data_IF_793043339734
#
_entry.id   IF_793043339734
#
_cell.length_a   1.000
_cell.length_b   1.000
_cell.length_c   1.000
_cell.angle_alpha   90.00
_cell.angle_beta   90.00
_cell.angle_gamma   90.00
#
_symmetry.space_group_name_H-M   'P 1'
#
loop_
_entity.id
_entity.type
_entity.pdbx_description
1 polymer ?
#
# COMPACT_ATOMS: atom_id res chain seq x y z
N UNK A 1 26.90 -13.25 27.79
CA UNK A 1 25.97 -13.18 26.26
C UNK A 1 26.69 -12.07 26.08
N UNK A 2 27.50 -11.84 24.93
CA UNK A 2 27.16 -10.40 24.65
C UNK A 2 26.28 -9.47 24.19
N UNK A 3 26.03 -8.09 24.71
CA UNK A 3 24.82 -7.16 24.18
C UNK A 3 24.20 -7.41 22.50
N UNK A 4 25.47 -7.31 21.71
CA UNK A 4 25.33 -7.84 19.91
C UNK A 4 24.63 -9.01 20.05
N UNK A 5 24.92 -10.07 20.97
CA UNK A 5 23.92 -11.52 20.60
C UNK A 5 22.62 -11.51 20.62
N UNK A 6 21.82 -10.24 22.02
CA UNK A 6 20.69 -10.41 22.09
C UNK A 6 19.94 -9.35 21.39
N UNK A 7 20.88 -8.40 20.77
CA UNK A 7 20.01 -7.36 20.17
C UNK A 7 19.37 -8.02 18.65
N UNK A 8 20.65 -8.97 18.22
CA UNK A 8 20.56 -9.30 17.00
C UNK A 8 19.32 -10.56 16.88
N UNK A 9 19.31 -11.45 18.39
CA UNK A 9 18.39 -12.41 18.62
C UNK A 9 17.07 -11.86 18.73
N UNK A 10 16.85 -10.74 19.16
CA UNK A 10 15.28 -9.70 19.40
C UNK A 10 15.19 -9.67 17.55
N UNK A 11 15.82 -8.79 17.20
CA UNK A 11 15.69 -8.63 15.68
C UNK A 11 15.01 -9.66 14.93
N UNK A 12 15.89 -10.77 14.90
CA UNK A 12 14.82 -11.94 14.61
C UNK A 12 13.83 -12.19 14.78
N UNK A 13 13.80 -12.41 16.32
CA UNK A 13 12.16 -12.70 16.53
C UNK A 13 11.45 -11.75 16.42
N UNK A 14 11.20 -10.11 16.54
CA UNK A 14 10.22 -9.68 15.84
C UNK A 14 10.38 -9.66 14.56
N UNK A 15 11.20 -9.82 13.81
CA UNK A 15 11.26 -9.86 11.87
C UNK A 15 10.19 -11.34 12.39
N UNK A 16 10.31 -11.93 12.66
CA UNK A 16 9.20 -13.23 12.68
C UNK A 16 7.61 -12.80 12.88
N UNK A 17 7.43 -12.05 13.41
CA UNK A 17 6.14 -11.69 13.98
C UNK A 17 5.86 -10.46 12.95
N UNK A 18 6.54 -9.71 12.58
CA UNK A 18 6.15 -8.63 11.15
C UNK A 18 5.54 -9.27 10.08
N UNK A 19 6.84 -10.54 10.00
CA UNK A 19 6.52 -11.32 8.56
C UNK A 19 5.23 -11.43 8.40
N UNK A 20 4.37 -12.52 9.54
CA UNK A 20 3.63 -13.34 9.67
C UNK A 20 2.31 -12.61 9.80
N UNK A 21 2.48 -10.68 10.21
CA UNK A 21 1.43 -9.96 9.97
C UNK A 21 1.83 -9.37 8.61
N UNK A 22 2.71 -9.31 7.88
CA UNK A 22 2.63 -8.42 6.35
C UNK A 22 1.57 -10.03 5.71
N UNK A 23 2.29 -11.33 5.99
CA UNK A 23 1.57 -12.45 4.84
C UNK A 23 0.19 -12.37 5.42
N UNK A 24 -0.08 -12.03 6.44
CA UNK A 24 -1.72 -11.96 6.62
C UNK A 24 -1.94 -10.98 5.86
N UNK A 25 -1.88 -9.22 6.05
CA UNK A 25 -2.27 -8.61 5.60
C UNK A 25 -2.61 -8.51 3.69
N UNK A 26 -1.73 -9.56 3.32
CA UNK A 26 -1.74 -9.83 2.07
C UNK A 26 -3.03 -10.78 1.34
N UNK A 27 -3.38 -11.55 2.26
CA UNK A 27 -4.21 -12.08 1.95
C UNK A 27 -6.01 -11.42 2.80
N UNK A 28 -5.45 -10.36 3.67
CA UNK A 28 -6.37 -9.70 4.25
C UNK A 28 -6.85 -8.28 3.58
N UNK A 29 -6.16 -8.05 2.77
CA UNK A 29 -6.14 -7.16 2.15
C UNK A 29 -7.27 -7.40 0.60
N UNK A 30 -6.73 -8.04 0.20
CA UNK A 30 -7.61 -9.07 -1.17
C UNK A 30 -9.45 -8.77 -0.79
N UNK A 31 -9.31 -9.95 0.53
CA UNK A 31 -10.24 -10.43 0.86
C UNK A 31 -11.67 -9.44 1.59
N UNK A 32 -10.37 -7.91 2.17
CA UNK A 32 -11.39 -6.83 2.26
C UNK A 32 -12.19 -6.29 1.65
N UNK A 33 -11.54 -6.26 -0.27
CA UNK A 33 -12.31 -5.74 -1.23
C UNK A 33 -13.37 -6.89 -1.78
N UNK A 34 -12.97 -8.21 -1.95
CA UNK A 34 -13.92 -8.94 -2.29
C UNK A 34 -15.51 -8.99 -1.35
N UNK A 35 -15.19 -8.84 -0.10
CA UNK A 35 -16.69 -8.53 1.13
C UNK A 35 -16.97 -7.65 0.81
N UNK A 36 -16.11 -6.16 0.37
CA UNK A 36 -17.19 -4.69 0.50
C UNK A 36 -17.61 -5.00 -0.82
N UNK A 37 -17.35 -4.89 -2.27
CA UNK A 37 -18.16 -5.25 -3.19
C UNK A 37 -19.10 -6.31 -2.71
N UNK A 38 -19.32 -7.52 -2.52
CA UNK A 38 -19.99 -8.35 -2.69
C UNK A 38 -21.07 -7.78 -1.80
N UNK A 39 -20.90 -7.41 -0.44
CA UNK A 39 -21.75 -7.19 0.43
C UNK A 39 -22.30 -6.05 0.50
N UNK A 40 -21.76 -4.77 -0.53
CA UNK A 40 -22.32 -3.23 -0.30
C UNK A 40 -23.81 -2.72 -0.05
N UNK A 41 -24.55 -3.51 -1.14
CA UNK A 41 -25.69 -3.28 -0.64
C UNK A 41 -26.18 -3.51 0.71
N UNK A 42 -25.55 -4.15 1.39
CA UNK A 42 -25.92 -4.79 2.83
C UNK A 42 -25.32 -4.17 3.83
N UNK A 43 -24.14 -3.12 3.54
CA UNK A 43 -23.22 -2.25 4.40
C UNK A 43 -24.04 -1.43 4.96
N UNK A 44 -24.30 -0.93 6.20
CA UNK A 44 -24.73 0.65 6.53
C UNK A 44 -23.86 1.50 5.92
N UNK A 45 -24.71 2.84 5.54
CA UNK A 45 -24.15 3.89 4.15
C UNK A 45 -22.91 4.41 5.34
N UNK A 46 -22.98 4.48 6.66
CA UNK A 46 -21.99 4.73 7.55
C UNK A 46 -20.05 3.94 7.01
N UNK A 47 -19.92 3.17 6.45
CA UNK A 47 -19.29 2.17 5.63
C UNK A 47 -19.14 2.56 4.65
N UNK A 48 -19.82 3.01 3.95
CA UNK A 48 -20.13 2.91 2.81
C UNK A 48 -19.48 4.17 2.31
N UNK A 49 -19.61 5.37 3.12
CA UNK A 49 -19.36 6.95 2.68
C UNK A 49 -18.05 7.43 3.67
N UNK A 50 -17.58 6.13 4.20
CA UNK A 50 -16.05 6.38 5.18
C UNK A 50 -15.22 7.41 4.27
N UNK A 51 -14.93 7.48 3.07
CA UNK A 51 -13.96 7.61 2.32
C UNK A 51 -14.86 8.78 1.40
N UNK A 52 -15.86 8.77 0.72
CA UNK A 52 -16.69 9.83 0.16
C UNK A 52 -17.68 10.66 0.31
N UNK A 53 -17.55 11.79 -0.23
CA UNK A 53 -17.98 13.01 0.73
C UNK A 53 -19.59 12.96 0.28
N UNK A 54 -20.50 12.96 1.81
CA UNK A 54 -21.76 12.59 2.14
C UNK A 54 -22.79 13.48 1.65
N UNK A 55 -23.21 13.00 0.75
CA UNK A 55 -24.34 12.92 -0.88
C UNK A 55 -25.08 11.69 -0.22
N UNK A 56 -26.34 12.22 -0.74
CA UNK A 56 -27.64 11.04 -1.02
C UNK A 56 -27.13 10.33 -1.87
N UNK A 57 -26.53 9.24 -1.48
CA UNK A 57 -26.81 7.51 -2.65
C UNK A 57 -28.65 7.78 -2.54
N UNK A 58 -29.09 8.22 -3.20
CA UNK A 58 -31.00 7.81 -3.19
C UNK A 58 -30.46 6.16 -2.76
N UNK A 59 -31.51 5.38 -2.26
CA UNK A 59 -31.52 4.11 -1.51
C UNK A 59 -32.00 3.42 -2.58
N UNK A 60 -31.09 3.52 -3.29
CA UNK A 60 -31.30 2.30 -4.70
C UNK A 60 -29.84 1.34 -4.28
N UNK A 61 -30.27 0.20 -4.42
CA UNK A 61 -29.38 -1.34 -4.82
C UNK A 61 -28.32 -0.79 -5.73
N UNK A 62 -26.87 -1.03 -5.39
CA UNK A 62 -26.39 -0.39 -6.37
C UNK A 62 -26.29 -1.73 -7.39
N UNK A 63 -26.55 -1.00 -8.59
CA UNK A 63 -26.44 -2.45 -9.82
C UNK A 63 -25.69 -3.51 -9.68
N UNK A 64 -25.93 -4.46 -10.30
CA UNK A 64 -24.56 -6.12 -10.53
C UNK A 64 -23.03 -5.37 -11.40
N UNK A 65 -23.72 -4.83 -12.11
CA UNK A 65 -23.01 -3.70 -13.88
C UNK A 65 -21.78 -3.32 -12.69
N UNK A 66 -22.43 -1.74 -12.05
CA UNK A 66 -21.43 -1.21 -11.46
C UNK A 66 -20.51 -1.49 -9.95
N UNK A 67 -21.49 -2.34 -9.50
CA UNK A 67 -20.48 -2.98 -8.21
C UNK A 67 -19.49 -3.77 -9.05
N UNK A 68 -19.34 -4.56 -10.09
CA UNK A 68 -18.31 -5.27 -10.85
C UNK A 68 -17.40 -3.87 -11.86
N UNK A 69 -17.75 -3.30 -11.72
CA UNK A 69 -17.11 -1.58 -12.44
C UNK A 69 -16.17 -1.43 -11.40
N UNK A 70 -17.00 -0.94 -10.07
CA UNK A 70 -16.16 -0.77 -8.87
C UNK A 70 -14.80 -2.07 -8.23
N UNK A 71 -15.18 -3.06 -8.79
CA UNK A 71 -14.51 -3.88 -8.10
C UNK A 71 -13.40 -4.20 -8.93
N UNK A 72 -13.03 -3.95 -10.61
CA UNK A 72 -12.45 -4.11 -11.03
C UNK A 72 -11.58 -2.70 -11.39
N UNK A 73 -12.14 -1.73 -10.57
CA UNK A 73 -11.51 -0.54 -11.02
C UNK A 73 -10.62 -0.20 -9.23
N UNK A 74 -11.02 -1.53 -8.18
CA UNK A 74 -9.76 -1.64 -6.87
C UNK A 74 -8.78 -2.39 -7.20
N UNK A 75 -8.83 -3.33 -8.03
CA UNK A 75 -7.88 -3.83 -8.52
C UNK A 75 -6.30 -3.42 -8.76
N UNK A 76 -6.31 -2.21 -9.53
CA UNK A 76 -4.10 -1.38 -9.25
C UNK A 76 -4.49 -1.09 -7.74
N UNK A 77 -5.19 -0.81 -6.89
CA UNK A 77 -4.91 -0.29 -5.87
C UNK A 77 -4.47 -1.70 -4.91
N UNK A 78 -5.11 -2.57 -5.02
CA UNK A 78 -4.79 -3.92 -4.20
C UNK A 78 -3.60 -4.50 -4.46
N UNK A 79 -3.55 -4.42 -5.89
CA UNK A 79 -2.19 -5.16 -6.41
C UNK A 79 -0.50 -4.09 -6.13
N UNK A 80 -0.66 -2.91 -5.98
CA UNK A 80 -0.19 -1.84 -5.53
C UNK A 80 0.30 -2.44 -3.62
N UNK A 81 -0.46 -2.27 -2.90
CA UNK A 81 -0.72 -2.85 -1.82
C UNK A 81 0.11 -4.16 -1.84
N UNK A 82 -0.51 -5.01 -2.45
CA UNK A 82 0.55 -6.31 -2.54
C UNK A 82 1.66 -6.38 -2.82
N UNK A 83 2.28 -5.87 -4.14
CA UNK A 83 3.59 -5.64 -4.39
C UNK A 83 4.37 -5.39 -3.23
N UNK A 84 3.98 -3.97 -2.56
CA UNK A 84 4.26 -3.17 -1.49
C UNK A 84 4.88 -4.30 -0.19
N UNK A 85 3.53 -5.27 0.52
CA UNK A 85 3.65 -5.95 1.34
C UNK A 85 4.87 -6.87 0.41
N UNK A 86 4.89 -7.27 -0.63
CA UNK A 86 6.11 -8.68 -0.89
C UNK A 86 7.40 -8.27 -0.69
N UNK A 87 7.47 -7.16 -1.11
CA UNK A 87 9.14 -6.34 -0.63
C UNK A 87 9.36 -6.18 0.93
N UNK A 88 8.28 -5.63 1.25
CA UNK A 88 8.00 -5.87 2.84
C UNK A 88 8.67 -7.48 3.48
N UNK A 89 7.84 -8.29 3.29
CA UNK A 89 8.23 -9.80 3.39
C UNK A 89 9.56 -9.74 3.12
N UNK A 90 10.00 -9.67 2.24
CA UNK A 90 11.13 -9.76 1.43
C UNK A 90 12.33 -9.25 2.35
N UNK A 91 12.30 -8.11 2.70
CA UNK A 91 13.23 -7.29 3.40
C UNK A 91 13.22 -8.00 5.22
N UNK A 92 12.21 -8.91 5.64
CA UNK A 92 12.10 -9.18 6.76
C UNK A 92 12.68 -10.68 6.71
N UNK A 93 12.55 -10.94 5.63
CA UNK A 93 13.52 -12.30 5.45
C UNK A 93 14.94 -12.56 5.76
N UNK A 94 15.78 -11.28 4.99
CA UNK A 94 16.89 -10.98 5.10
C UNK A 94 17.12 -10.61 6.51
N UNK A 95 16.66 -9.99 7.39
CA UNK A 95 16.98 -9.54 9.07
C UNK A 95 16.71 -10.92 9.74
N UNK A 96 15.60 -11.95 9.35
CA UNK A 96 15.48 -12.76 10.04
C UNK A 96 16.80 -14.13 9.87
N UNK A 97 17.39 -13.50 8.49
CA UNK A 97 18.78 -14.40 8.52
C UNK A 97 19.73 -13.21 8.90
N UNK A 98 19.50 -13.09 9.67
CA UNK A 98 20.73 -11.76 10.51
C UNK A 98 21.50 -10.79 9.25
N UNK A 99 21.13 -11.35 7.97
CA UNK A 99 22.07 -10.27 7.20
C UNK A 99 21.42 -8.37 7.37
N UNK A 100 22.50 -8.01 7.32
CA UNK A 100 22.07 -6.34 7.67
C UNK A 100 22.69 -5.50 6.39
N UNK A 101 22.04 -4.38 6.27
CA UNK A 101 22.58 -3.58 4.99
C UNK A 101 23.09 -4.23 4.15
N UNK A 102 22.69 -4.78 3.43
CA UNK A 102 23.02 -5.65 2.05
C UNK A 102 22.44 -5.19 0.80
N UNK A 103 23.05 -4.75 0.16
CA UNK A 103 23.10 -4.27 -1.77
C UNK A 103 21.40 -4.51 -1.85
N UNK A 104 20.60 -5.80 -1.67
CA UNK A 104 19.69 -6.37 -1.85
C UNK A 104 18.54 -5.72 -0.84
N UNK A 105 18.73 -5.21 0.26
CA UNK A 105 17.78 -4.94 1.14
C UNK A 105 17.99 -3.03 0.71
N UNK A 106 18.69 -2.48 0.90
CA UNK A 106 18.61 -0.90 -0.25
C UNK A 106 18.07 -0.94 -1.37
N UNK A 107 17.97 -2.15 -2.69
CA UNK A 107 17.10 -1.60 -3.65
C UNK A 107 15.54 -2.55 -3.14
N UNK A 108 15.20 -3.05 -2.23
CA UNK A 108 13.85 -3.67 -1.25
C UNK A 108 13.26 -2.24 -0.84
N UNK A 109 14.13 -1.34 -0.54
CA UNK A 109 13.48 -0.44 0.46
C UNK A 109 13.04 0.77 -0.96
N UNK A 110 13.72 0.85 -2.15
CA UNK A 110 13.46 1.33 -3.83
C UNK A 110 12.22 0.25 -3.43
N UNK A 111 11.96 -0.34 -4.03
CA UNK A 111 11.05 -1.36 -4.44
C UNK A 111 9.42 -0.74 -3.84
N UNK A 112 9.32 -1.21 -2.15
CA UNK A 112 8.76 -0.39 -1.36
C UNK A 112 8.44 1.09 -1.44
N UNK A 113 9.34 1.91 -1.81
CA UNK A 113 8.97 3.35 -1.80
C UNK A 113 8.05 3.61 -3.05
N UNK A 114 8.42 2.91 -4.53
CA UNK A 114 7.66 2.47 -5.84
C UNK A 114 6.60 2.09 -5.37
N UNK A 115 6.32 1.20 -4.79
CA UNK A 115 5.31 0.95 -4.28
C UNK A 115 3.77 1.44 -3.58
N UNK A 116 4.69 2.71 -2.82
CA UNK A 116 3.80 3.16 -2.27
C UNK A 116 3.44 4.54 -3.09
N UNK A 117 4.22 4.92 -4.00
CA UNK A 117 3.97 6.00 -5.01
C UNK A 117 3.24 5.39 -6.24
N UNK A 118 3.05 4.15 -6.62
CA UNK A 118 1.84 3.40 -7.46
C UNK A 118 0.21 3.33 -6.81
N UNK A 119 0.79 2.93 -5.36
CA UNK A 119 -0.71 3.03 -4.54
C UNK A 119 -1.31 4.81 -4.55
N UNK A 120 -0.80 5.63 -4.34
CA UNK A 120 -1.21 7.07 -4.18
C UNK A 120 -1.72 7.45 -5.76
N UNK A 121 -0.83 7.10 -6.70
CA UNK A 121 -1.69 7.35 -7.78
C UNK A 121 -3.15 6.16 -8.30
N UNK A 122 -2.96 5.00 -7.88
CA UNK A 122 -4.14 4.08 -7.95
C UNK A 122 -5.45 4.31 -6.92
N UNK A 123 -4.88 4.63 -5.80
CA UNK A 123 -6.23 5.40 -4.87
C UNK A 123 -7.00 6.17 -5.43
N UNK A 124 -5.88 7.33 -5.98
CA UNK A 124 -6.79 8.39 -6.36
C UNK A 124 -7.63 8.69 -7.87
N UNK A 125 -6.90 7.44 -8.47
CA UNK A 125 -7.99 6.97 -9.82
C UNK A 125 -9.35 6.02 -9.19
N UNK A 126 -8.99 5.18 -8.11
CA UNK A 126 -9.68 4.36 -7.72
C UNK A 126 -11.15 5.82 -6.94
N UNK A 127 -10.56 6.51 -6.18
CA UNK A 127 -11.57 7.52 -5.31
C UNK A 127 -12.78 8.00 -6.30
N UNK A 128 -11.93 8.24 -7.99
CA UNK A 128 -12.58 9.18 -8.83
C UNK A 128 -13.39 8.22 -9.22
N UNK A 129 -13.45 7.23 -9.27
CA UNK A 129 -14.52 5.87 -10.24
C UNK A 129 -15.29 5.68 -9.48
N UNK A 130 -14.62 5.57 -7.99
CA UNK A 130 -16.05 5.41 -7.09
C UNK A 130 -16.84 6.28 -6.76
N UNK A 131 -16.52 7.54 -7.10
CA UNK A 131 -17.06 8.86 -6.82
C UNK A 131 -18.27 8.52 -8.22
N UNK A 132 -17.95 8.36 -9.26
CA UNK A 132 -18.74 8.18 -10.32
C UNK A 132 -19.80 6.87 -10.53
N UNK A 133 -19.10 5.78 -9.74
CA UNK A 133 -20.13 4.88 -9.91
C UNK A 133 -21.02 4.70 -8.84
N UNK A 134 -20.63 5.37 -7.82
CA UNK A 134 -21.87 5.55 -6.54
C UNK A 134 -23.01 6.59 -7.29
N UNK A 135 -22.72 7.74 -8.05
CA UNK A 135 -23.45 8.41 -8.56
C UNK A 135 -23.90 8.16 -9.69
N UNK A 136 -23.78 7.25 -10.40
CA UNK A 136 -24.15 6.93 -12.02
C UNK A 136 -25.49 6.78 -12.05
N UNK A 137 -25.98 6.63 -10.81
CA UNK A 137 -27.63 6.50 -10.89
C UNK A 137 -28.08 7.44 -10.48
N UNK A 138 -27.82 8.59 -9.90
CA UNK A 138 -28.80 10.18 -9.95
C UNK A 138 -29.10 10.71 -11.25
N UNK A 139 -30.26 11.39 -11.31
CA UNK A 139 -30.56 12.32 -11.96
C UNK A 139 -29.49 13.18 -12.81
N UNK A 140 -29.49 13.20 -14.03
CA UNK A 140 -28.48 14.27 -14.61
C UNK A 140 -28.86 15.55 -14.16
N UNK A 141 -27.06 16.07 -13.44
CA UNK A 141 -26.83 16.96 -12.59
C UNK A 141 -26.57 16.70 -11.30
N UNK A 142 -27.41 15.48 -10.36
CA UNK A 142 -26.58 14.75 -9.65
C UNK A 142 -25.36 13.91 -9.27
N UNK A 143 -24.87 13.84 -10.53
CA UNK A 143 -23.03 13.04 -10.75
C UNK A 143 -22.14 13.61 -10.12
N UNK A 144 -21.57 13.36 -9.74
CA UNK A 144 -20.65 13.65 -8.59
C UNK A 144 -19.09 12.56 -9.36
N UNK A 145 -17.86 13.94 -9.92
CA UNK A 145 -16.63 13.65 -9.74
C UNK A 145 -15.53 14.02 -8.55
N UNK A 146 -15.35 13.25 -7.23
CA UNK A 146 -14.69 13.71 -6.58
C UNK A 146 -13.39 12.97 -7.16
N UNK A 147 -11.90 14.05 -6.91
CA UNK A 147 -10.63 13.98 -7.21
C UNK A 147 -9.88 13.30 -5.81
N UNK A 148 -10.02 11.93 -4.79
CA UNK A 148 -9.53 11.24 -3.97
C UNK A 148 -7.83 11.97 -3.98
N UNK A 149 -7.84 13.43 -3.50
CA UNK A 149 -6.44 14.00 -3.57
C UNK A 149 -6.27 14.66 -2.21
N UNK A 150 -6.10 14.30 -1.22
CA UNK A 150 -5.76 14.84 0.39
C UNK A 150 -3.88 14.94 0.82
N UNK A 151 -4.28 15.13 2.38
CA UNK A 151 -3.01 15.14 3.25
C UNK A 151 -2.48 13.39 3.33
N UNK A 152 -3.56 13.25 3.35
CA UNK A 152 -2.91 11.54 3.58
C UNK A 152 -2.04 11.28 2.39
N UNK A 153 -2.77 11.51 1.36
CA UNK A 153 -1.96 10.52 0.03
C UNK A 153 -0.69 11.63 -0.08
N UNK A 154 -0.35 13.12 0.27
CA UNK A 154 0.53 14.23 0.65
C UNK A 154 1.55 13.37 1.47
N UNK A 155 1.24 12.93 2.47
CA UNK A 155 2.04 12.10 3.81
C UNK A 155 2.60 10.98 3.10
N UNK A 156 1.89 10.15 2.14
CA UNK A 156 2.81 8.85 2.21
C UNK A 156 3.53 9.05 0.92
N UNK A 157 3.57 10.23 0.21
CA UNK A 157 3.89 10.45 -1.27
C UNK A 157 5.67 11.29 -0.41
N UNK A 158 5.38 11.79 0.99
CA UNK A 158 6.39 12.67 1.47
C UNK A 158 7.26 10.95 2.16
N UNK A 159 6.82 10.26 3.09
CA UNK A 159 7.32 9.17 3.16
C UNK A 159 7.75 7.85 2.06
N UNK A 160 7.22 7.67 0.68
CA UNK A 160 7.67 7.56 0.08
C UNK A 160 8.97 7.77 -0.75
N UNK A 161 9.16 9.25 -1.00
CA UNK A 161 10.37 9.98 -1.13
C UNK A 161 11.10 10.17 -0.50
N UNK A 162 11.33 10.39 0.87
CA UNK A 162 11.91 10.23 1.52
C UNK A 162 12.81 8.66 2.16
N UNK A 163 12.00 7.64 1.84
CA UNK A 163 12.22 6.34 1.56
C UNK A 163 13.11 5.64 0.59
N UNK A 164 12.84 6.47 -0.35
CA UNK A 164 13.68 6.56 -1.64
C UNK A 164 15.23 6.88 -1.82
N UNK A 165 14.99 8.43 -1.68
CA UNK A 165 16.06 8.90 -1.20
C UNK A 165 17.31 8.25 -0.41
N UNK A 166 16.69 7.61 1.05
CA UNK A 166 17.58 7.35 2.11
C UNK A 166 18.05 5.96 1.46
N UNK A 167 17.33 5.56 0.61
CA UNK A 167 17.96 3.89 0.09
C UNK A 167 18.72 4.47 -1.15
N UNK A 168 18.59 5.24 -1.73
CA UNK A 168 19.82 5.82 -2.60
C UNK A 168 21.00 6.17 -2.09
N UNK A 169 20.73 7.48 -1.03
CA UNK A 169 22.22 7.41 -0.17
C UNK A 169 22.76 6.50 -0.37
N UNK A 170 22.30 5.46 1.10
CA UNK A 170 22.54 4.33 1.17
C UNK A 170 23.74 3.08 0.41
N UNK A 171 22.69 3.33 -0.99
CA UNK A 171 23.71 2.72 -1.94
C UNK A 171 24.77 3.30 -2.54
N UNK A 172 24.81 4.80 -2.75
CA UNK A 172 26.07 5.33 -3.16
C UNK A 172 27.18 4.99 -2.08
N UNK A 173 26.69 5.12 -1.03
CA UNK A 173 27.37 4.93 0.16
C UNK A 173 28.42 3.95 0.13
N UNK A 174 27.36 2.66 0.14
CA UNK A 174 28.41 1.50 -0.37
C UNK A 174 28.94 0.93 -1.87
N UNK A 175 28.67 2.20 -3.11
CA UNK A 175 29.88 1.59 -3.99
C UNK A 175 31.11 2.39 -3.84
N UNK A 176 30.59 3.51 -2.75
CA UNK A 176 32.19 4.24 -2.60
C UNK A 176 33.58 3.10 -2.11
N UNK A 177 32.42 2.40 -1.08
CA UNK A 177 33.38 1.79 0.14
C UNK A 177 33.77 0.47 -0.61
N UNK A 178 33.23 0.32 -1.70
CA UNK A 178 33.84 -0.77 -2.70
C UNK A 178 34.85 -0.24 -3.60
N UNK A 179 34.68 0.62 -4.03
CA UNK A 179 35.67 1.59 -4.95
C UNK A 179 36.76 1.83 -4.31
N UNK A 180 37.29 1.88 -2.70
CA UNK A 180 38.11 2.22 -2.24
C UNK A 180 39.03 0.49 -1.48
N UNK A 181 38.37 -0.35 -2.05
CA UNK A 181 38.99 -1.67 -1.49
C UNK A 181 39.72 -2.45 -3.05
N UNK A 182 39.54 -1.18 -3.79
CA UNK A 182 40.28 -2.05 -5.38
C UNK A 182 41.40 -0.80 -5.62
N UNK A 183 41.43 0.43 -4.92
CA UNK A 183 42.31 1.15 -5.39
C UNK A 183 44.15 0.95 -4.16
N UNK A 184 44.30 0.22 -3.96
CA UNK A 184 45.84 0.02 -3.51
C UNK A 184 47.18 0.89 -4.31
#
# INVERSE_FOLDING_TARGET
MNQTNQNLSRIQSFSRTFRLLTRFLMVAVPVYYVIYWVFINYLPQTLINVNTAAQPILDNTLSVPLQWLGFLAALPVVLSLIYGLVNIDRLFRYYQQGIIFSYQQVRLFKHIAKALLLWVVTSMLYESAKSVVFTWQNPPGERLLTVGFGSAELMIMIVAAMTFFIAWVVEEGQNLSEEQKYTV
#
